data_IF_804918363101
#
_entry.id   IF_804918363101
#
_cell.length_a   1.000
_cell.length_b   1.000
_cell.length_c   1.000
_cell.angle_alpha   90.00
_cell.angle_beta   90.00
_cell.angle_gamma   90.00
#
_symmetry.space_group_name_H-M   'P 1'
#
loop_
_entity.id
_entity.type
_entity.pdbx_description
1 polymer ?
#
# COMPACT_ATOMS: atom_id res chain seq x y z
N UNK A 1 -5.47 60.83 33.21
CA UNK A 1 -6.56 60.42 32.70
C UNK A 1 -6.25 58.58 32.14
N UNK A 2 -6.39 57.80 32.93
CA UNK A 2 -7.43 57.19 33.30
C UNK A 2 -7.69 56.13 32.29
N UNK A 3 -8.10 54.71 32.60
CA UNK A 3 -7.75 53.87 33.53
C UNK A 3 -7.19 52.43 33.02
N UNK A 4 -6.33 51.38 33.70
CA UNK A 4 -6.68 50.57 34.68
C UNK A 4 -8.14 49.32 33.82
N UNK A 5 -8.14 48.01 33.81
CA UNK A 5 -6.86 47.03 34.14
C UNK A 5 -7.55 45.50 33.60
N UNK A 6 -5.98 44.54 34.13
CA UNK A 6 -6.24 43.11 33.86
C UNK A 6 -7.48 41.85 34.63
N UNK A 7 -7.59 41.44 33.79
CA UNK A 7 -8.11 40.47 34.57
C UNK A 7 -8.15 38.77 34.71
N UNK A 8 -8.15 38.35 36.06
CA UNK A 8 -7.86 36.76 35.76
C UNK A 8 -8.05 35.92 36.59
N UNK A 9 -8.49 34.97 36.48
CA UNK A 9 -9.20 34.05 37.52
C UNK A 9 -10.22 34.24 38.05
N UNK A 10 -11.09 33.22 38.25
CA UNK A 10 -11.60 32.21 39.81
C UNK A 10 -13.16 31.33 39.85
N UNK A 11 -12.86 30.01 40.24
CA UNK A 11 -13.30 28.88 40.38
C UNK A 11 -14.53 29.48 40.85
N UNK A 12 -15.44 27.90 40.21
CA UNK A 12 -17.04 27.84 41.19
C UNK A 12 -17.70 26.41 40.99
N UNK A 13 -18.32 25.96 42.48
CA UNK A 13 -18.40 25.03 42.53
C UNK A 13 -20.12 24.38 42.78
N UNK A 14 -20.43 23.53 42.18
CA UNK A 14 -21.99 22.12 42.61
C UNK A 14 -22.75 22.79 43.58
N UNK A 15 -24.18 23.02 42.71
CA UNK A 15 -25.16 22.44 43.91
C UNK A 15 -26.16 21.51 43.06
N UNK A 16 -26.87 20.43 43.72
CA UNK A 16 -27.56 19.28 43.56
C UNK A 16 -29.41 19.56 42.52
N UNK A 17 -30.21 18.93 42.47
CA UNK A 17 -31.01 18.26 43.65
C UNK A 17 -31.25 16.73 43.20
N UNK A 18 -32.02 15.99 43.96
CA UNK A 18 -32.67 14.68 44.49
C UNK A 18 -34.28 14.52 44.24
N UNK A 19 -34.67 13.73 43.83
CA UNK A 19 -36.22 12.96 44.19
C UNK A 19 -36.45 11.68 43.90
N UNK A 20 -36.75 10.95 44.58
CA UNK A 20 -37.18 9.42 45.00
C UNK A 20 -39.11 9.37 44.33
N UNK A 21 -39.45 8.43 43.91
CA UNK A 21 -40.86 8.21 44.04
C UNK A 21 -41.14 7.07 44.68
N UNK A 22 -42.56 7.14 45.33
CA UNK A 22 -43.17 6.18 46.24
C UNK A 22 -44.27 5.09 45.21
N UNK A 23 -44.44 4.09 46.41
CA UNK A 23 -45.38 2.92 45.93
C UNK A 23 -46.84 3.57 46.13
N UNK A 24 -47.38 3.15 45.15
CA UNK A 24 -48.62 2.37 45.81
C UNK A 24 -49.11 1.54 44.50
N UNK A 25 -49.76 0.20 44.99
CA UNK A 25 -50.25 -0.89 44.34
C UNK A 25 -52.28 -1.19 43.92
N UNK A 26 -52.87 -1.37 43.12
CA UNK A 26 -54.02 -2.15 43.29
C UNK A 26 -54.06 -3.52 42.69
N UNK A 27 -54.38 -4.52 43.25
CA UNK A 27 -54.82 -5.78 43.25
C UNK A 27 -55.72 -5.78 41.82
N UNK A 28 -55.55 -6.61 41.42
CA UNK A 28 -57.24 -7.73 40.47
C UNK A 28 -57.05 -9.32 40.61
N UNK A 29 -57.87 -10.06 41.14
CA UNK A 29 -57.17 -11.83 41.27
C UNK A 29 -57.89 -12.23 40.30
N UNK A 30 -57.40 -13.39 39.50
CA UNK A 30 -58.88 -14.69 38.98
C UNK A 30 -57.55 -15.96 38.90
N UNK A 31 -58.03 -16.78 39.39
CA UNK A 31 -57.04 -18.15 39.49
C UNK A 31 -57.27 -19.55 38.45
N UNK A 32 -57.15 -20.24 37.93
CA UNK A 32 -56.69 -21.65 37.73
C UNK A 32 -55.97 -22.04 36.98
N UNK A 33 -55.35 -23.57 36.87
CA UNK A 33 -54.19 -24.10 37.17
C UNK A 33 -53.98 -25.15 35.96
N UNK A 34 -52.66 -25.15 35.64
CA UNK A 34 -52.02 -26.59 35.00
C UNK A 34 -50.47 -26.75 35.74
N UNK A 35 -50.45 -28.52 35.78
CA UNK A 35 -49.22 -28.66 36.60
C UNK A 35 -48.68 -30.02 35.65
N UNK A 36 -47.13 -29.82 35.50
CA UNK A 36 -46.64 -31.02 35.56
C UNK A 36 -44.98 -30.13 35.62
N UNK A 37 -44.22 -30.73 36.71
CA UNK A 37 -43.41 -31.79 37.18
C UNK A 37 -42.20 -31.73 36.86
N UNK A 38 -40.43 -31.19 36.93
CA UNK A 38 -39.86 -31.65 38.22
C UNK A 38 -38.98 -32.57 37.38
N UNK A 39 -37.53 -32.00 37.18
CA UNK A 39 -36.35 -32.62 37.82
C UNK A 39 -35.13 -31.54 38.59
N UNK A 40 -34.88 -31.96 39.97
CA UNK A 40 -33.92 -31.01 40.55
C UNK A 40 -32.34 -31.81 40.93
N UNK A 41 -31.48 -30.93 40.31
CA UNK A 41 -30.35 -31.33 40.77
C UNK A 41 -29.57 -29.65 41.70
N UNK A 42 -29.01 -30.07 42.57
CA UNK A 42 -28.35 -29.03 43.25
C UNK A 42 -26.81 -28.03 42.73
N UNK A 43 -27.41 -26.51 42.69
CA UNK A 43 -26.41 -25.85 42.89
C UNK A 43 -26.24 -24.60 43.87
N UNK A 44 -25.15 -25.15 44.63
CA UNK A 44 -24.76 -24.22 45.81
C UNK A 44 -25.13 -22.87 45.55
N UNK A 45 -26.30 -22.41 46.76
CA UNK A 45 -26.54 -20.93 47.39
C UNK A 45 -25.59 -19.98 47.26
N UNK A 46 -25.25 -19.17 46.05
CA UNK A 46 -24.72 -18.05 46.25
C UNK A 46 -26.17 -17.23 45.81
N UNK A 47 -26.16 -16.30 47.01
CA UNK A 47 -27.60 -15.43 46.39
C UNK A 47 -27.09 -14.73 44.82
N UNK A 48 -27.75 -15.04 44.15
CA UNK A 48 -28.03 -14.56 42.96
C UNK A 48 -29.91 -14.15 42.62
N UNK A 49 -29.82 -12.50 43.37
CA UNK A 49 -30.79 -11.68 43.59
C UNK A 49 -30.81 -10.92 42.32
N UNK A 50 -31.09 -11.75 40.45
CA UNK A 50 -30.83 -11.13 40.10
C UNK A 50 -31.52 -12.07 38.76
N UNK A 51 -31.78 -11.16 37.85
CA UNK A 51 -32.87 -12.18 36.60
C UNK A 51 -31.93 -13.26 36.17
N UNK A 52 -32.25 -14.01 35.53
CA UNK A 52 -31.47 -14.99 34.98
C UNK A 52 -30.97 -14.38 33.30
N UNK A 53 -30.84 -13.28 32.52
CA UNK A 53 -30.60 -12.14 32.22
C UNK A 53 -28.95 -11.74 32.71
N UNK A 54 -29.27 -11.70 33.62
CA UNK A 54 -27.92 -10.93 34.65
C UNK A 54 -26.69 -11.72 34.76
N UNK A 55 -27.58 -12.90 35.04
CA UNK A 55 -26.40 -13.73 35.01
C UNK A 55 -25.79 -14.61 33.50
N UNK A 56 -25.99 -13.85 32.56
CA UNK A 56 -25.71 -14.38 31.14
C UNK A 56 -24.64 -12.79 30.50
N UNK A 57 -24.94 -12.01 31.46
CA UNK A 57 -24.18 -11.20 30.62
C UNK A 57 -22.87 -10.86 31.51
N UNK A 58 -22.09 -12.12 31.57
CA UNK A 58 -20.70 -12.38 31.73
C UNK A 58 -19.29 -11.55 30.88
N UNK A 59 -19.17 -10.11 31.08
CA UNK A 59 -18.64 -9.12 30.58
C UNK A 59 -17.05 -9.84 29.83
N UNK A 60 -17.28 -9.80 28.37
CA UNK A 60 -16.29 -10.87 27.74
C UNK A 60 -14.32 -10.89 28.14
N UNK A 61 -14.69 -9.59 28.70
CA UNK A 61 -13.14 -9.40 29.52
C UNK A 61 -13.27 -10.05 31.00
N UNK A 62 -14.25 -10.64 31.36
CA UNK A 62 -14.01 -11.89 33.15
C UNK A 62 -13.80 -12.89 32.04
N UNK A 63 -14.09 -13.20 30.68
CA UNK A 63 -13.67 -14.93 30.93
C UNK A 63 -12.14 -15.17 30.28
N UNK A 64 -11.01 -14.07 30.14
CA UNK A 64 -10.11 -13.61 29.62
C UNK A 64 -9.37 -13.64 30.97
N UNK A 65 -8.89 -15.26 31.29
CA UNK A 65 -8.28 -15.38 32.40
C UNK A 65 -6.70 -15.34 31.65
N UNK A 66 -6.43 -14.55 32.61
CA UNK A 66 -4.57 -14.13 32.39
C UNK A 66 -3.58 -15.27 32.93
N UNK A 67 -3.55 -16.05 31.56
CA UNK A 67 -2.30 -16.94 31.43
C UNK A 67 -1.20 -16.34 31.09
N UNK A 68 -1.04 -15.56 32.18
CA UNK A 68 0.69 -14.24 32.10
C UNK A 68 2.25 -15.39 31.09
N UNK A 69 1.99 -16.48 31.12
CA UNK A 69 3.26 -17.20 30.66
C UNK A 69 3.70 -17.41 28.82
N UNK A 70 1.61 -18.05 29.14
CA UNK A 70 1.66 -19.07 27.71
C UNK A 70 1.35 -18.25 26.64
N UNK A 71 0.81 -16.65 27.06
CA UNK A 71 -0.22 -15.72 26.16
C UNK A 71 0.76 -15.01 25.25
N UNK A 72 2.00 -14.51 26.14
CA UNK A 72 3.29 -13.87 25.43
C UNK A 72 3.61 -14.55 24.24
N UNK A 73 4.40 -16.01 24.90
CA UNK A 73 5.18 -16.53 23.75
C UNK A 73 4.19 -16.62 22.22
N UNK A 74 2.84 -16.89 22.40
CA UNK A 74 2.13 -17.59 21.47
C UNK A 74 1.98 -16.21 20.74
N UNK A 75 1.89 -15.22 21.12
CA UNK A 75 1.85 -14.10 20.54
C UNK A 75 2.88 -13.36 20.01
N UNK A 76 4.12 -13.78 20.54
CA UNK A 76 5.58 -13.47 19.70
C UNK A 76 5.73 -14.14 18.57
N UNK A 77 5.25 -15.33 18.67
CA UNK A 77 5.19 -16.39 17.42
C UNK A 77 4.26 -16.20 16.74
N UNK A 78 3.06 -15.73 16.71
CA UNK A 78 2.14 -15.33 15.44
C UNK A 78 2.73 -13.87 14.76
N UNK A 79 3.31 -13.06 15.69
CA UNK A 79 4.17 -12.14 15.09
C UNK A 79 5.11 -12.51 13.99
N UNK A 80 6.05 -13.81 14.22
CA UNK A 80 6.87 -14.61 13.45
C UNK A 80 6.80 -15.39 12.59
N UNK A 81 5.77 -16.37 12.95
CA UNK A 81 4.89 -16.73 11.41
C UNK A 81 4.31 -15.44 10.60
N UNK A 82 3.32 -14.55 11.21
CA UNK A 82 3.14 -13.68 10.27
C UNK A 82 4.38 -12.78 9.42
N UNK A 83 5.28 -12.99 9.66
CA UNK A 83 6.51 -12.04 8.89
C UNK A 83 6.98 -13.54 8.19
N UNK A 84 7.21 -14.77 8.17
CA UNK A 84 7.42 -16.04 7.35
C UNK A 84 6.53 -15.83 6.19
N UNK A 85 5.07 -16.14 6.64
CA UNK A 85 4.45 -15.88 5.66
C UNK A 85 3.96 -14.86 4.77
N UNK A 86 4.73 -13.61 4.94
CA UNK A 86 4.86 -12.35 4.21
C UNK A 86 6.17 -12.96 3.46
N UNK A 87 7.10 -13.37 3.89
CA UNK A 87 7.99 -13.76 3.01
C UNK A 87 7.98 -14.95 1.70
N UNK A 88 6.99 -15.87 2.57
CA UNK A 88 6.42 -16.98 1.63
C UNK A 88 5.75 -16.32 0.74
N UNK A 89 4.90 -15.63 1.07
CA UNK A 89 4.04 -15.00 0.15
C UNK A 89 4.48 -14.40 -1.07
N UNK A 90 5.11 -13.47 -0.99
CA UNK A 90 6.16 -12.29 -1.79
C UNK A 90 6.91 -13.30 -2.70
N UNK A 91 8.11 -13.90 -2.40
CA UNK A 91 9.07 -14.83 -3.20
C UNK A 91 8.46 -15.82 -3.20
N UNK A 92 7.67 -16.36 -3.87
CA UNK A 92 7.64 -17.71 -4.69
C UNK A 92 8.66 -17.81 -5.66
N UNK A 93 9.20 -19.34 -4.76
CA UNK A 93 10.30 -19.73 -5.19
C UNK A 93 10.50 -20.08 -7.11
N UNK A 94 9.60 -19.63 -7.70
CA UNK A 94 9.26 -20.13 -9.05
C UNK A 94 9.45 -18.65 -9.74
N UNK A 95 10.43 -18.34 -10.73
CA UNK A 95 11.11 -17.56 -11.86
C UNK A 95 10.37 -17.53 -12.39
N UNK A 96 9.39 -16.38 -12.52
CA UNK A 96 7.91 -15.88 -13.14
C UNK A 96 8.20 -15.05 -14.34
N UNK A 97 8.23 -14.96 -15.53
CA UNK A 97 8.12 -13.74 -16.77
C UNK A 97 7.42 -12.56 -15.94
N UNK A 98 7.58 -10.97 -15.92
CA UNK A 98 6.68 -10.37 -15.54
C UNK A 98 6.95 -9.03 -16.31
N UNK A 99 6.03 -8.27 -16.18
CA UNK A 99 6.11 -7.07 -17.11
C UNK A 99 6.76 -5.82 -15.95
N UNK A 100 8.24 -5.97 -16.02
CA UNK A 100 8.88 -4.64 -15.42
C UNK A 100 8.86 -3.45 -15.61
N UNK A 101 8.40 -3.19 -17.01
CA UNK A 101 7.92 -1.82 -17.34
C UNK A 101 6.49 -1.58 -17.33
N UNK A 102 6.18 -0.75 -16.14
CA UNK A 102 4.73 -0.89 -16.11
C UNK A 102 3.98 0.85 -16.09
N UNK A 103 3.17 0.39 -16.53
CA UNK A 103 2.54 2.07 -16.06
C UNK A 103 0.83 1.67 -15.73
N UNK A 104 1.31 2.30 -14.20
CA UNK A 104 0.13 2.35 -13.32
C UNK A 104 -0.91 3.37 -13.23
N UNK A 105 -2.11 3.33 -13.58
CA UNK A 105 -2.98 4.46 -13.12
C UNK A 105 -3.82 4.29 -11.98
N UNK A 106 -3.78 5.10 -10.74
CA UNK A 106 -4.06 4.87 -9.53
C UNK A 106 -5.61 5.93 -9.99
N UNK A 107 -6.66 5.13 -9.69
CA UNK A 107 -8.43 5.67 -9.70
C UNK A 107 -8.29 5.71 -7.42
N UNK A 108 -8.68 6.69 -7.95
CA UNK A 108 -8.94 7.21 -5.83
C UNK A 108 -10.48 7.44 -5.56
N UNK A 109 -11.26 6.91 -4.95
CA UNK A 109 -12.70 7.60 -4.66
C UNK A 109 -12.41 8.90 -3.99
N UNK A 110 -13.03 9.55 -3.94
CA UNK A 110 -13.44 11.38 -3.58
C UNK A 110 -15.01 11.37 -3.38
N UNK A 111 -15.64 10.91 -3.10
CA UNK A 111 -17.02 10.72 -2.35
C UNK A 111 -17.55 10.90 -1.51
N UNK A 112 -18.60 11.60 -0.95
CA UNK A 112 -19.48 11.44 0.30
C UNK A 112 -18.89 10.00 1.28
N UNK A 113 -18.73 8.79 0.58
CA UNK A 113 -18.49 7.63 1.62
C UNK A 113 -17.29 7.78 2.10
N UNK A 114 -15.81 8.13 1.04
CA UNK A 114 -14.47 8.44 1.80
C UNK A 114 -14.40 9.53 3.42
N UNK A 115 -15.76 10.08 3.79
CA UNK A 115 -15.89 11.12 5.03
C UNK A 115 -15.82 10.12 6.13
N UNK A 116 -16.48 8.80 5.81
CA UNK A 116 -16.76 8.03 6.96
C UNK A 116 -15.37 7.53 7.77
N UNK A 117 -15.65 7.48 9.08
CA UNK A 117 -14.89 7.64 10.36
C UNK A 117 -14.06 6.01 10.91
N UNK A 118 -14.08 5.34 9.78
CA UNK A 118 -14.31 3.72 9.83
C UNK A 118 -12.54 3.68 10.25
N UNK A 119 -11.74 4.23 9.75
CA UNK A 119 -10.67 4.49 9.43
C UNK A 119 -10.27 6.12 9.75
N UNK A 120 -9.15 6.20 10.75
CA UNK A 120 -8.88 7.59 11.56
C UNK A 120 -8.03 8.17 10.71
N UNK A 121 -7.93 9.25 10.72
CA UNK A 121 -8.80 10.50 11.08
C UNK A 121 -10.27 9.94 10.13
N UNK A 122 -10.24 9.81 9.18
CA UNK A 122 -11.57 9.78 8.00
C UNK A 122 -10.66 8.73 6.77
N UNK A 123 -11.23 7.88 6.17
CA UNK A 123 -10.93 7.31 5.01
C UNK A 123 -10.26 7.84 3.79
N UNK A 124 -10.57 9.22 3.63
CA UNK A 124 -9.78 10.05 2.71
C UNK A 124 -8.41 9.92 2.93
N UNK A 125 -8.21 10.86 4.08
CA UNK A 125 -6.68 11.26 4.61
C UNK A 125 -5.98 10.25 4.98
N UNK A 126 -6.42 8.77 5.14
CA UNK A 126 -5.85 7.56 5.66
C UNK A 126 -5.55 7.17 4.52
N UNK A 127 -6.31 7.06 3.08
CA UNK A 127 -6.48 6.41 1.84
C UNK A 127 -4.98 7.04 1.30
N UNK A 128 -4.88 8.77 1.15
CA UNK A 128 -3.58 9.69 0.86
C UNK A 128 -2.56 9.74 1.52
N UNK A 129 -2.77 9.17 2.55
CA UNK A 129 -0.92 9.11 3.39
C UNK A 129 -0.42 7.97 2.77
N UNK A 130 -1.25 6.56 2.64
CA UNK A 130 -0.62 5.12 2.38
C UNK A 130 -0.36 5.43 0.97
N UNK A 131 -1.24 6.45 0.21
CA UNK A 131 -0.88 6.44 -1.07
C UNK A 131 0.33 7.14 -1.39
N UNK A 132 1.07 8.48 -0.40
CA UNK A 132 2.32 8.73 -0.58
C UNK A 132 3.34 7.79 -0.41
N UNK A 133 3.17 6.50 0.81
CA UNK A 133 4.12 6.29 1.29
C UNK A 133 3.95 4.93 -0.02
N UNK A 134 3.32 4.34 -0.69
CA UNK A 134 2.82 3.48 -1.97
C UNK A 134 3.84 4.59 -3.23
N UNK A 135 3.29 5.88 -3.27
CA UNK A 135 4.50 6.08 -4.43
C UNK A 135 5.67 6.42 -4.42
N UNK A 136 6.27 6.24 -3.22
CA UNK A 136 7.85 6.19 -2.51
C UNK A 136 7.72 4.69 -2.82
N UNK A 137 7.42 3.91 -2.20
CA UNK A 137 7.87 2.30 -2.32
C UNK A 137 7.90 1.91 -3.89
N UNK A 138 6.61 1.66 -4.59
CA UNK A 138 6.50 1.80 -6.05
C UNK A 138 7.70 2.41 -6.66
N UNK A 139 7.91 3.32 -6.71
CA UNK A 139 9.55 4.02 -7.66
C UNK A 139 10.46 4.12 -7.05
N UNK A 140 10.56 3.31 -5.23
CA UNK A 140 11.85 2.68 -5.46
C UNK A 140 12.09 1.77 -6.25
N UNK A 141 11.26 0.04 -6.13
CA UNK A 141 10.99 -0.77 -6.35
C UNK A 141 11.04 -0.86 -8.09
N UNK A 142 10.25 -0.36 -8.66
CA UNK A 142 10.14 0.12 -9.95
C UNK A 142 10.19 1.26 -10.61
N UNK A 143 12.05 1.83 -10.90
CA UNK A 143 12.27 3.04 -11.57
C UNK A 143 12.07 3.20 -12.49
N UNK A 144 11.87 2.02 -13.55
CA UNK A 144 11.50 2.64 -14.83
C UNK A 144 9.93 2.69 -15.08
N UNK A 145 8.83 2.40 -14.00
CA UNK A 145 7.65 2.64 -14.09
C UNK A 145 7.28 4.15 -14.28
N UNK A 146 5.75 4.16 -15.06
CA UNK A 146 5.06 5.58 -14.45
C UNK A 146 3.62 5.18 -14.21
N UNK A 147 3.47 6.42 -13.48
CA UNK A 147 2.15 6.55 -12.69
C UNK A 147 1.16 7.57 -13.27
N UNK A 148 -0.21 7.34 -13.01
CA UNK A 148 -0.96 8.73 -13.21
C UNK A 148 -1.78 8.79 -12.03
N UNK A 149 -2.68 9.60 -11.66
CA UNK A 149 -3.63 9.80 -10.56
C UNK A 149 -4.34 10.14 -11.28
N UNK A 150 -6.06 9.70 -11.01
CA UNK A 150 -7.18 10.18 -11.34
C UNK A 150 -8.16 10.13 -9.84
N UNK A 151 -9.07 10.72 -9.87
CA UNK A 151 -9.71 11.06 -8.71
C UNK A 151 -11.51 11.00 -9.40
N UNK A 152 -12.39 9.85 -8.88
CA UNK A 152 -13.61 10.25 -8.74
C UNK A 152 -14.59 11.04 -7.86
N UNK A 153 -15.05 12.06 -8.34
CA UNK A 153 -16.05 13.29 -7.36
C UNK A 153 -17.18 13.23 -8.04
N UNK A 154 -17.99 14.26 -7.11
CA UNK A 154 -19.68 14.35 -7.78
C UNK A 154 -19.60 13.97 -9.37
N UNK A 155 -19.76 12.63 -9.41
CA UNK A 155 -20.10 11.83 -10.79
C UNK A 155 -19.34 11.93 -12.07
N UNK A 156 -18.03 12.89 -11.71
CA UNK A 156 -16.97 12.73 -12.59
C UNK A 156 -15.90 12.10 -12.20
N UNK A 157 -14.77 11.89 -13.32
CA UNK A 157 -13.44 11.92 -12.92
C UNK A 157 -12.65 12.91 -13.36
N UNK A 158 -11.49 13.32 -12.76
CA UNK A 158 -10.97 14.37 -12.30
C UNK A 158 -9.16 13.49 -12.58
N UNK A 159 -8.88 14.44 -13.63
CA UNK A 159 -7.19 14.18 -13.54
C UNK A 159 -6.10 14.86 -12.68
N UNK A 160 -5.65 14.51 -11.89
CA UNK A 160 -4.55 15.00 -10.69
C UNK A 160 -3.84 15.25 -11.28
N UNK A 161 -2.54 14.17 -11.59
CA UNK A 161 -1.54 14.16 -12.06
C UNK A 161 -1.30 13.27 -13.48
N UNK A 162 -0.88 13.70 -14.87
CA UNK A 162 -0.55 12.92 -16.16
C UNK A 162 0.26 11.90 -15.83
N UNK A 163 0.21 10.90 -16.71
CA UNK A 163 1.45 9.62 -16.74
C UNK A 163 3.11 10.66 -16.49
N UNK A 164 3.57 10.04 -15.01
CA UNK A 164 5.14 10.16 -15.28
C UNK A 164 5.59 9.45 -14.58
N UNK A 165 6.60 9.59 -14.53
CA UNK A 165 8.16 8.72 -13.75
C UNK A 165 8.83 9.08 -12.80
N UNK A 166 8.01 11.03 -12.07
CA UNK A 166 8.92 11.37 -10.92
C UNK A 166 8.24 11.25 -10.07
N UNK A 167 8.22 10.85 -8.85
CA UNK A 167 7.50 10.62 -7.61
C UNK A 167 7.27 12.37 -7.11
N UNK A 168 8.23 12.77 -7.16
CA UNK A 168 7.91 13.95 -6.18
C UNK A 168 6.53 14.71 -7.53
N UNK A 169 6.49 14.78 -8.31
CA UNK A 169 5.31 15.29 -9.17
C UNK A 169 4.07 14.86 -8.20
N UNK A 170 3.79 13.52 -8.35
CA UNK A 170 3.04 13.01 -8.13
C UNK A 170 2.63 13.39 -6.28
N UNK A 171 3.27 13.25 -5.41
CA UNK A 171 3.76 13.39 -3.80
C UNK A 171 3.16 15.11 -3.89
N UNK A 172 3.60 15.73 -4.41
CA UNK A 172 3.27 17.39 -4.70
C UNK A 172 2.09 17.72 -5.05
N UNK A 173 1.42 16.74 -5.46
CA UNK A 173 -0.69 17.08 -5.97
C UNK A 173 -1.02 16.50 -5.02
N UNK A 174 -0.79 15.29 -4.40
CA UNK A 174 -1.44 14.53 -3.25
C UNK A 174 -1.02 15.64 -1.52
N UNK A 175 -0.18 15.93 -1.62
CA UNK A 175 0.19 17.33 -0.59
C UNK A 175 -0.55 18.00 -0.90
N UNK A 176 -0.58 18.99 -2.18
CA UNK A 176 -1.91 20.16 -2.38
C UNK A 176 -3.37 19.55 -1.96
N UNK A 177 -3.53 18.13 -2.50
CA UNK A 177 -4.96 18.16 -2.28
C UNK A 177 -5.22 17.78 -0.76
N UNK A 178 -4.32 16.92 0.16
CA UNK A 178 -4.01 17.16 1.50
C UNK A 178 -4.09 18.83 2.24
N UNK A 179 -3.02 19.24 2.07
CA UNK A 179 -3.63 21.20 2.12
C UNK A 179 -4.87 22.14 1.85
N UNK A 180 -5.49 21.68 0.77
CA UNK A 180 -6.75 22.28 0.30
C UNK A 180 -8.44 21.66 1.42
N UNK A 181 -7.95 20.57 2.07
CA UNK A 181 -9.27 20.04 2.40
C UNK A 181 -9.73 20.81 3.65
N UNK A 182 -9.46 21.76 3.99
CA UNK A 182 -10.05 22.79 5.40
C UNK A 182 -11.01 23.88 4.55
N UNK A 183 -11.14 23.75 3.15
CA UNK A 183 -12.08 24.56 2.36
C UNK A 183 -12.03 24.45 0.87
N UNK A 184 -11.65 23.31 0.29
CA UNK A 184 -12.40 23.48 -1.28
C UNK A 184 -12.29 21.84 -1.41
N UNK A 185 -11.61 20.42 -1.24
CA UNK A 185 -10.88 19.41 -1.34
C UNK A 185 -11.38 18.47 -0.05
N UNK A 186 -12.83 18.48 0.87
CA UNK A 186 -13.75 17.10 1.11
C UNK A 186 -14.40 16.65 0.41
N UNK A 187 -14.09 15.04 0.41
CA UNK A 187 -15.12 14.34 -0.61
C UNK A 187 -16.59 14.50 -0.46
N UNK A 188 -16.74 14.61 -1.86
CA UNK A 188 -17.99 15.19 -2.47
C UNK A 188 -18.59 14.49 -3.59
N UNK A 189 -20.09 14.11 -3.59
CA UNK A 189 -20.68 13.53 -4.13
C UNK A 189 -20.50 12.09 -4.81
N UNK A 190 -20.51 11.47 -5.51
CA UNK A 190 -20.84 10.16 -6.00
C UNK A 190 -19.47 9.86 -6.73
N UNK A 191 -19.35 8.59 -6.68
CA UNK A 191 -17.88 8.26 -7.41
C UNK A 191 -18.60 7.43 -9.07
N UNK A 192 -17.29 7.86 -9.93
CA UNK A 192 -17.82 6.81 -11.47
C UNK A 192 -16.49 6.64 -11.90
N UNK A 193 -17.33 4.90 -11.91
CA UNK A 193 -16.50 3.79 -12.44
C UNK A 193 -15.92 4.11 -13.79
N UNK A 194 -17.11 4.24 -14.69
CA UNK A 194 -16.88 4.71 -16.52
C UNK A 194 -16.45 5.55 -16.47
N UNK A 195 -16.27 6.66 -16.41
CA UNK A 195 -16.00 8.12 -16.44
C UNK A 195 -14.32 7.88 -16.25
N UNK A 196 -13.79 6.89 -15.15
CA UNK A 196 -12.47 6.98 -14.80
C UNK A 196 -11.87 5.74 -15.46
N UNK A 197 -12.68 5.01 -15.79
CA UNK A 197 -12.12 3.42 -16.83
C UNK A 197 -12.00 4.21 -17.73
N UNK A 198 -12.40 5.16 -18.64
CA UNK A 198 -12.52 5.51 -19.93
C UNK A 198 -11.34 6.91 -19.87
N UNK A 199 -10.89 7.52 -18.90
CA UNK A 199 -10.07 8.26 -18.43
C UNK A 199 -8.77 7.99 -18.41
N UNK A 200 -8.57 6.68 -17.75
CA UNK A 200 -7.70 5.81 -17.62
C UNK A 200 -6.71 5.11 -18.50
N UNK A 201 -7.95 4.79 -19.35
CA UNK A 201 -7.83 3.50 -20.94
C UNK A 201 -7.38 5.00 -21.43
N UNK A 202 -7.80 6.20 -21.47
CA UNK A 202 -6.99 7.06 -22.42
C UNK A 202 -5.41 7.31 -22.46
N UNK A 203 -5.05 7.77 -20.95
CA UNK A 203 -4.18 7.96 -20.70
C UNK A 203 -2.92 6.46 -20.70
N UNK A 204 -3.31 5.83 -20.81
CA UNK A 204 -2.25 4.18 -20.76
C UNK A 204 -2.17 3.93 -22.24
N UNK A 205 -3.65 4.21 -23.33
CA UNK A 205 -3.20 3.95 -25.08
C UNK A 205 -2.13 5.44 -25.16
N UNK A 206 -2.16 6.36 -25.32
CA UNK A 206 -1.51 7.61 -25.21
C UNK A 206 -0.10 7.17 -25.28
N UNK A 207 0.25 6.69 -24.22
CA UNK A 207 1.75 6.52 -23.44
C UNK A 207 2.20 4.85 -24.82
N UNK A 208 1.37 3.98 -25.14
CA UNK A 208 1.22 2.57 -25.33
C UNK A 208 1.76 2.69 -27.30
N UNK A 209 1.63 3.69 -27.60
CA UNK A 209 1.65 4.38 -29.11
C UNK A 209 3.24 4.60 -29.80
N UNK A 210 4.36 4.68 -28.37
CA UNK A 210 5.47 5.11 -28.32
C UNK A 210 6.29 3.39 -28.00
N UNK A 211 5.55 2.87 -27.35
CA UNK A 211 6.28 1.47 -26.73
C UNK A 211 5.02 0.75 -27.13
N UNK A 212 5.07 -0.55 -27.79
CA UNK A 212 4.15 -1.22 -28.40
C UNK A 212 3.87 -2.93 -26.23
N UNK A 213 4.20 -2.70 -25.52
CA UNK A 213 4.46 -4.03 -24.44
C UNK A 213 4.94 -3.79 -23.41
N UNK A 214 4.01 -1.91 -22.95
CA UNK A 214 4.26 -2.09 -21.33
C UNK A 214 2.86 -2.40 -20.84
N UNK A 215 3.25 -2.89 -19.51
CA UNK A 215 1.89 -3.58 -18.78
C UNK A 215 1.24 -1.82 -18.38
N UNK A 216 -0.18 -2.28 -18.32
CA UNK A 216 -1.23 -1.43 -18.54
C UNK A 216 -2.25 -1.85 -17.65
N UNK A 217 -1.54 -1.59 -16.26
CA UNK A 217 -2.13 -1.70 -15.13
C UNK A 217 -3.40 -0.24 -14.08
N UNK A 218 -4.23 -0.88 -13.71
CA UNK A 218 -5.21 -0.04 -13.48
C UNK A 218 -5.46 -0.16 -11.81
N UNK A 219 -5.38 0.53 -10.52
CA UNK A 219 -5.59 0.36 -9.46
C UNK A 219 -6.44 1.17 -8.61
N UNK A 220 -7.48 0.49 -8.78
CA UNK A 220 -8.73 1.60 -8.05
C UNK A 220 -9.30 1.18 -6.13
N UNK A 221 -8.93 2.31 -5.46
CA UNK A 221 -9.06 2.64 -4.21
C UNK A 221 -10.87 2.96 -4.31
N UNK A 222 -11.56 2.06 -4.18
CA UNK A 222 -13.07 1.66 -3.82
C UNK A 222 -14.05 2.35 -2.80
N UNK A 223 -14.13 2.96 -2.08
CA UNK A 223 -15.20 3.72 -0.46
C UNK A 223 -16.35 3.28 -0.56
N UNK A 224 -16.81 3.59 -2.17
CA UNK A 224 -18.17 3.59 -1.81
C UNK A 224 -18.91 2.36 -2.13
N UNK A 225 -20.17 1.94 -1.70
CA UNK A 225 -20.87 0.43 -2.16
C UNK A 225 -21.26 0.48 -3.94
N UNK A 226 -21.55 1.88 -3.88
CA UNK A 226 -22.34 1.82 -4.84
C UNK A 226 -21.34 3.03 -6.38
N UNK A 227 -21.70 3.06 -7.82
CA UNK A 227 -21.20 3.77 -8.65
C UNK A 227 -22.41 4.65 -9.29
N UNK A 228 -22.20 5.76 -9.60
CA UNK A 228 -23.64 6.75 -10.37
C UNK A 228 -22.32 6.68 -11.85
N UNK A 229 -22.93 6.12 -13.04
CA UNK A 229 -21.72 5.92 -14.16
C UNK A 229 -22.95 6.24 -15.01
N UNK A 230 -22.95 7.31 -16.30
CA UNK A 230 -23.39 7.31 -17.44
C UNK A 230 -24.34 6.58 -18.25
N UNK A 231 -23.46 5.64 -18.29
CA UNK A 231 -23.94 4.46 -19.97
C UNK A 231 -23.70 3.23 -18.84
N UNK A 232 -23.37 2.00 -19.94
CA UNK A 232 -23.65 0.85 -19.41
C UNK A 232 -22.10 0.32 -19.28
N UNK A 233 -21.75 0.22 -17.81
CA UNK A 233 -20.29 -0.10 -17.72
C UNK A 233 -19.64 -1.41 -18.44
N UNK A 234 -20.25 -2.37 -18.53
CA UNK A 234 -19.53 -3.15 -19.28
C UNK A 234 -19.30 -2.92 -20.61
N UNK A 235 -19.70 -2.36 -21.20
CA UNK A 235 -18.74 -2.19 -22.67
C UNK A 235 -17.63 -1.59 -22.21
N UNK A 236 -17.05 -0.65 -21.47
CA UNK A 236 -16.05 -0.26 -20.86
C UNK A 236 -15.52 -1.14 -20.25
N UNK A 237 -15.66 -2.49 -19.48
CA UNK A 237 -15.05 -3.41 -19.14
C UNK A 237 -14.69 -4.20 -20.44
N UNK A 238 -15.36 -4.30 -21.71
CA UNK A 238 -15.18 -5.34 -23.01
C UNK A 238 -14.17 -4.65 -23.44
N UNK A 239 -14.24 -3.13 -23.39
CA UNK A 239 -12.86 -2.39 -23.90
C UNK A 239 -11.55 -2.42 -23.13
N UNK A 240 -11.26 -2.16 -22.00
CA UNK A 240 -10.40 -2.87 -20.88
C UNK A 240 -9.92 -3.94 -21.42
N UNK A 241 -10.72 -4.52 -21.12
CA UNK A 241 -10.03 -6.53 -21.75
C UNK A 241 -9.75 -6.75 -23.40
N UNK A 242 -10.42 -5.87 -24.28
CA UNK A 242 -9.93 -5.73 -25.50
C UNK A 242 -8.35 -5.27 -25.78
N UNK A 243 -8.06 -4.51 -24.82
CA UNK A 243 -7.16 -3.45 -25.13
C UNK A 243 -5.99 -4.30 -23.77
N UNK A 244 -6.06 -4.96 -23.52
CA UNK A 244 -5.20 -5.86 -22.32
C UNK A 244 -4.54 -5.40 -21.02
N UNK A 245 -5.60 -4.33 -20.56
CA UNK A 245 -5.96 -3.79 -19.54
C UNK A 245 -6.02 -4.03 -18.43
N UNK A 246 -5.17 -4.54 -17.52
CA UNK A 246 -5.44 -5.43 -15.89
C UNK A 246 -5.83 -4.88 -14.74
N UNK A 247 -6.84 -4.32 -14.14
CA UNK A 247 -7.28 -4.11 -13.44
C UNK A 247 -7.23 -4.74 -12.14
N UNK A 248 -6.77 -4.22 -10.93
CA UNK A 248 -6.70 -4.19 -9.38
C UNK A 248 -7.95 -3.79 -8.42
N UNK A 249 -8.81 -3.90 -7.42
CA UNK A 249 -9.58 -3.06 -6.39
C UNK A 249 -9.27 -3.61 -5.38
N UNK A 250 -9.09 -2.51 -4.52
CA UNK A 250 -8.93 -2.43 -3.10
C UNK A 250 -10.36 -1.62 -2.92
N UNK A 251 -11.33 -2.89 -2.30
CA UNK A 251 -12.81 -2.01 -1.50
C UNK A 251 -12.11 -1.50 -0.01
N UNK A 252 -12.84 -0.30 0.20
CA UNK A 252 -12.83 -0.30 1.93
C UNK A 252 -13.87 -0.88 2.87
N UNK A 253 -15.23 -1.40 2.51
CA UNK A 253 -16.05 -2.09 3.70
C UNK A 253 -15.99 -3.47 2.34
N UNK A 254 -16.95 -3.61 1.58
CA UNK A 254 -17.40 -4.31 1.26
C UNK A 254 -16.89 -5.01 -0.29
N UNK A 255 -17.38 -5.93 -0.75
CA UNK A 255 -17.32 -6.27 -2.44
C UNK A 255 -18.23 -6.16 -3.00
N UNK A 256 -18.23 -5.55 -3.94
CA UNK A 256 -19.24 -4.71 -5.03
C UNK A 256 -19.36 -5.91 -6.65
N UNK A 257 -20.61 -6.11 -6.56
CA UNK A 257 -20.78 -7.00 -7.65
C UNK A 257 -19.76 -7.05 -9.05
N UNK A 258 -20.03 -5.60 -9.54
CA UNK A 258 -19.57 -5.11 -10.60
C UNK A 258 -18.16 -4.97 -10.81
N UNK A 259 -17.51 -4.50 -9.55
CA UNK A 259 -15.82 -4.52 -9.13
C UNK A 259 -14.95 -5.59 -9.29
N UNK A 260 -16.05 -7.13 -9.20
CA UNK A 260 -15.90 -8.11 -9.16
C UNK A 260 -15.61 -8.56 -10.24
N UNK A 261 -16.91 -8.79 -11.20
CA UNK A 261 -16.85 -8.91 -12.70
C UNK A 261 -15.50 -8.13 -13.57
N UNK A 262 -15.49 -6.84 -12.86
CA UNK A 262 -14.20 -5.89 -13.60
C UNK A 262 -12.99 -6.81 -13.61
N UNK A 263 -12.48 -7.15 -12.43
CA UNK A 263 -11.09 -7.69 -11.77
C UNK A 263 -11.40 -8.82 -12.17
N UNK A 264 -12.40 -9.93 -12.28
CA UNK A 264 -12.37 -11.25 -13.13
C UNK A 264 -12.01 -11.41 -14.63
N UNK A 265 -13.01 -10.48 -15.36
CA UNK A 265 -12.68 -10.30 -16.93
C UNK A 265 -11.56 -9.72 -17.06
N UNK A 266 -10.53 -8.82 -16.68
CA UNK A 266 -9.34 -8.01 -17.19
C UNK A 266 -8.33 -8.99 -16.70
N UNK A 267 -8.52 -9.74 -15.55
CA UNK A 267 -7.39 -10.53 -15.20
C UNK A 267 -7.28 -12.39 -16.20
N UNK A 268 -8.07 -12.54 -16.75
CA UNK A 268 -8.65 -14.01 -17.15
C UNK A 268 -8.54 -14.73 -16.30
N UNK A 269 -8.52 -14.85 -15.06
CA UNK A 269 -8.94 -15.22 -13.98
C UNK A 269 -10.33 -15.33 -13.14
N UNK A 270 -10.93 -16.66 -12.74
CA UNK A 270 -12.11 -16.71 -11.95
C UNK A 270 -11.70 -16.68 -10.71
N UNK A 271 -10.26 -16.48 -9.97
CA UNK A 271 -10.31 -16.30 -8.90
C UNK A 271 -10.12 -14.98 -8.17
N UNK A 272 -10.59 -14.15 -7.28
CA UNK A 272 -10.73 -12.79 -7.38
C UNK A 272 -9.57 -12.44 -6.34
N UNK A 273 -8.13 -12.89 -6.48
CA UNK A 273 -6.91 -12.67 -5.95
C UNK A 273 -6.96 -11.11 -5.87
N UNK A 274 -7.20 -10.02 -7.39
CA UNK A 274 -7.08 -9.00 -7.55
C UNK A 274 -8.48 -8.37 -7.13
N UNK A 275 -8.76 -8.64 -6.23
CA UNK A 275 -9.45 -7.70 -5.77
C UNK A 275 -9.63 -7.88 -3.73
N UNK A 276 -9.49 -7.19 -3.36
CA UNK A 276 -8.78 -7.34 -2.04
C UNK A 276 -10.19 -6.36 -1.40
N UNK A 277 -10.29 -7.10 -0.03
CA UNK A 277 -11.60 -6.06 0.96
C UNK A 277 -10.63 -5.49 2.24
N UNK A 278 -10.42 -4.57 2.39
CA UNK A 278 -9.81 -4.00 3.64
C UNK A 278 -10.34 -4.58 5.22
N UNK A 279 -9.40 -5.00 6.19
CA UNK A 279 -9.86 -5.70 7.29
C UNK A 279 -9.90 -4.48 8.71
N UNK A 280 -9.01 -3.92 8.89
CA UNK A 280 -8.13 -3.08 9.08
C UNK A 280 -7.38 -2.03 8.72
N UNK A 281 -6.62 -0.93 9.14
CA UNK A 281 -5.60 -0.07 8.86
C UNK A 281 -4.36 -0.86 8.12
N UNK A 282 -3.73 -1.89 8.89
CA UNK A 282 -2.60 -2.44 8.52
C UNK A 282 -3.00 -3.90 7.48
N UNK A 283 -3.64 -4.30 7.09
CA UNK A 283 -4.50 -5.01 6.22
C UNK A 283 -4.78 -4.07 4.59
N UNK A 284 -5.51 -2.93 4.91
CA UNK A 284 -5.38 -2.14 3.69
C UNK A 284 -3.71 -1.62 3.60
N UNK A 285 -2.79 -1.34 4.13
CA UNK A 285 -1.64 -1.27 3.78
C UNK A 285 -0.93 -2.39 3.40
N UNK A 286 -0.86 -3.37 3.98
CA UNK A 286 -0.72 -4.80 3.25
C UNK A 286 -1.68 -5.26 1.89
N UNK A 287 -2.27 -4.48 1.37
CA UNK A 287 -2.81 -4.82 0.04
C UNK A 287 -2.49 -3.73 -1.02
N UNK A 288 -2.18 -2.29 -0.36
CA UNK A 288 -1.64 -1.41 -1.35
C UNK A 288 0.10 -1.82 -1.70
N UNK A 289 0.84 -2.34 -0.93
CA UNK A 289 2.34 -3.01 -0.79
C UNK A 289 1.83 -4.17 -1.79
N UNK A 290 1.27 -4.81 -1.81
CA UNK A 290 1.13 -5.96 -2.48
C UNK A 290 1.10 -5.79 -3.87
N UNK A 291 0.67 -4.11 -4.15
CA UNK A 291 0.68 -3.51 -5.67
C UNK A 291 1.75 -3.18 -6.17
N UNK A 292 3.13 -3.32 -5.19
CA UNK A 292 4.37 -2.50 -5.65
C UNK A 292 5.00 -3.92 -6.41
N UNK A 293 5.10 -5.29 -5.87
CA UNK A 293 5.89 -6.07 -6.48
C UNK A 293 5.28 -6.11 -8.47
N UNK A 294 5.88 -6.09 -9.44
CA UNK A 294 5.08 -6.49 -11.16
C UNK A 294 4.56 -7.52 -10.84
N UNK A 295 3.37 -8.16 -11.78
CA UNK A 295 2.36 -9.05 -11.88
C UNK A 295 2.91 -10.02 -13.04
N UNK A 296 3.17 -11.22 -12.69
CA UNK A 296 3.50 -11.98 -13.93
C UNK A 296 2.70 -12.08 -14.70
N UNK A 297 3.28 -12.36 -15.78
CA UNK A 297 2.31 -12.65 -17.05
C UNK A 297 1.92 -14.00 -16.61
N UNK A 298 0.82 -13.84 -17.89
CA UNK A 298 -0.46 -15.27 -17.99
C UNK A 298 0.65 -15.90 -19.20
N UNK A 299 0.13 -17.39 -19.54
CA UNK A 299 0.53 -18.27 -20.17
C UNK A 299 0.17 -17.63 -21.78
N UNK A 300 -0.63 -16.76 -21.68
CA UNK A 300 -1.04 -16.45 -22.93
C UNK A 300 -0.37 -15.16 -23.82
N UNK A 301 0.45 -14.49 -22.73
CA UNK A 301 0.79 -13.32 -23.07
C UNK A 301 2.25 -13.88 -23.06
N UNK A 302 3.18 -14.78 -22.98
CA UNK A 302 4.15 -15.07 -22.88
C UNK A 302 4.27 -16.30 -24.29
N UNK A 303 4.86 -15.27 -25.61
CA UNK A 303 5.16 -15.63 -26.58
C UNK A 303 6.62 -15.80 -26.83
N UNK A 304 7.12 -17.51 -26.84
CA UNK A 304 8.04 -17.48 -26.76
C UNK A 304 9.17 -17.09 -27.65
N UNK A 305 8.78 -17.21 -29.21
CA UNK A 305 8.92 -16.38 -30.45
C UNK A 305 9.42 -15.08 -30.27
N UNK A 306 8.77 -14.47 -29.75
CA UNK A 306 9.17 -12.88 -29.80
C UNK A 306 9.04 -12.07 -28.42
N UNK A 307 10.25 -12.02 -27.84
CA UNK A 307 10.64 -11.04 -26.49
C UNK A 307 10.92 -9.70 -27.42
N UNK A 308 10.07 -8.89 -26.75
CA UNK A 308 10.42 -7.25 -27.05
C UNK A 308 11.10 -6.59 -26.83
N UNK A 309 12.00 -5.98 -27.69
CA UNK A 309 12.93 -5.25 -27.53
C UNK A 309 12.54 -4.00 -27.64
N UNK A 310 12.69 -2.68 -26.88
CA UNK A 310 12.99 -1.68 -26.35
C UNK A 310 14.12 -0.74 -26.72
N UNK A 311 14.01 -0.01 -27.44
CA UNK A 311 15.51 0.98 -27.34
C UNK A 311 15.03 2.08 -26.32
N UNK A 312 16.40 1.90 -25.38
CA UNK A 312 16.75 2.49 -24.63
C UNK A 312 17.72 3.29 -24.48
N UNK A 313 18.29 4.68 -23.92
CA UNK A 313 19.03 5.93 -23.97
C UNK A 313 19.92 6.06 -22.26
N UNK A 314 21.02 5.57 -22.58
CA UNK A 314 21.84 5.92 -21.21
C UNK A 314 22.79 7.39 -21.52
N UNK A 315 22.39 8.49 -20.55
CA UNK A 315 22.37 9.13 -20.89
C UNK A 315 23.76 9.81 -20.46
N UNK A 316 24.54 10.75 -20.91
CA UNK A 316 25.40 11.22 -20.06
C UNK A 316 25.38 12.08 -18.95
N UNK A 317 26.02 11.89 -17.80
CA UNK A 317 25.93 13.32 -16.83
C UNK A 317 27.18 13.98 -17.01
N UNK A 318 26.39 15.66 -16.97
CA UNK A 318 27.22 16.38 -17.22
C UNK A 318 26.85 17.48 -16.23
N UNK A 319 28.05 17.72 -15.58
CA UNK A 319 28.31 19.02 -14.52
C UNK A 319 28.63 19.72 -15.17
N UNK A 320 28.23 21.66 -15.00
CA UNK A 320 28.44 22.51 -15.25
C UNK A 320 29.63 22.68 -14.58
N UNK A 321 30.99 22.01 -14.92
CA UNK A 321 32.17 22.97 -14.36
C UNK A 321 32.22 24.45 -14.53
N UNK A 322 32.81 25.21 -13.37
CA UNK A 322 32.85 26.52 -13.38
C UNK A 322 34.64 26.74 -13.15
N UNK A 323 34.62 26.82 -14.70
CA UNK A 323 35.95 27.02 -14.98
C UNK A 323 36.46 28.21 -14.32
N UNK A 324 36.87 28.05 -13.28
CA UNK A 324 37.73 28.94 -11.89
C UNK A 324 39.20 29.16 -12.80
N UNK A 325 38.86 29.73 -13.58
CA UNK A 325 40.07 30.87 -14.11
C UNK A 325 40.29 31.59 -13.40
N UNK A 326 41.57 32.66 -12.22
CA UNK A 326 41.46 33.70 -11.60
C UNK A 326 40.42 34.72 -12.10
N UNK A 327 39.60 35.10 -11.16
CA UNK A 327 38.69 36.33 -11.11
C UNK A 327 37.54 36.47 -12.14
N UNK A 328 37.15 35.44 -13.11
CA UNK A 328 35.50 35.82 -13.66
C UNK A 328 35.07 34.18 -13.16
N UNK A 329 33.79 33.87 -12.88
CA UNK A 329 33.02 32.86 -13.20
C UNK A 329 32.02 32.70 -13.92
N UNK A 330 32.60 32.26 -15.28
CA UNK A 330 31.87 32.54 -16.88
C UNK A 330 30.93 31.18 -16.27
N UNK A 331 29.45 31.59 -16.02
CA UNK A 331 28.20 30.58 -16.06
C UNK A 331 27.71 31.04 -17.78
N UNK A 332 27.88 29.52 -18.22
CA UNK A 332 27.35 29.87 -19.77
C UNK A 332 25.44 29.07 -19.26
N UNK A 333 24.50 30.18 -19.50
CA UNK A 333 22.99 29.59 -19.30
C UNK A 333 22.95 28.04 -20.52
N UNK A 334 22.53 27.50 -19.50
CA UNK A 334 22.17 26.22 -20.13
C UNK A 334 20.47 26.03 -19.99
N UNK A 335 20.58 25.41 -21.52
CA UNK A 335 18.55 24.99 -21.71
C UNK A 335 18.46 23.56 -21.07
N UNK A 336 17.35 23.71 -20.88
CA UNK A 336 17.10 22.23 -20.26
C UNK A 336 15.17 21.98 -21.26
N UNK A 337 15.58 21.05 -21.57
CA UNK A 337 14.06 20.29 -22.09
C UNK A 337 12.81 19.66 -21.23
N UNK A 338 13.57 19.72 -20.15
CA UNK A 338 12.51 18.60 -19.14
C UNK A 338 11.20 19.83 -18.64
N UNK A 339 10.91 20.98 -19.12
CA UNK A 339 9.80 22.03 -18.67
C UNK A 339 9.32 22.63 -19.62
N UNK A 340 9.00 21.96 -20.98
CA UNK A 340 8.19 22.99 -21.81
C UNK A 340 7.20 23.39 -21.67
N UNK A 341 6.25 23.33 -20.69
CA UNK A 341 5.12 23.99 -19.98
C UNK A 341 5.37 24.96 -18.96
N UNK A 342 6.37 25.18 -18.44
CA UNK A 342 6.43 25.89 -17.30
C UNK A 342 6.30 27.33 -17.56
N UNK A 343 5.00 27.77 -18.06
CA UNK A 343 5.25 29.57 -18.33
C UNK A 343 6.20 30.26 -17.22
N UNK A 344 6.45 31.55 -17.51
CA UNK A 344 7.19 32.45 -17.07
C UNK A 344 7.05 32.40 -14.96
N UNK A 345 6.38 32.60 -14.84
CA UNK A 345 4.89 32.77 -13.63
C UNK A 345 6.18 31.52 -12.74
N UNK A 346 6.54 30.19 -12.42
CA UNK A 346 6.89 29.53 -11.47
C UNK A 346 8.45 28.33 -11.29
N UNK A 347 9.21 29.47 -11.86
CA UNK A 347 10.40 28.82 -12.02
C UNK A 347 11.01 29.56 -11.18
N UNK A 348 11.44 29.29 -9.55
CA UNK A 348 12.50 30.19 -8.57
C UNK A 348 13.97 30.30 -9.94
N UNK A 349 14.15 31.46 -10.17
CA UNK A 349 15.24 31.77 -10.86
C UNK A 349 16.92 31.55 -10.24
N UNK A 350 16.66 30.56 -8.99
CA UNK A 350 17.71 30.26 -7.94
C UNK A 350 18.18 28.89 -8.12
N UNK A 351 17.73 28.47 -9.09
CA UNK A 351 18.05 26.68 -9.36
C UNK A 351 18.74 26.64 -10.57
N UNK A 352 19.78 26.71 -11.45
CA UNK A 352 20.02 26.37 -12.83
C UNK A 352 20.85 25.00 -11.62
N UNK A 353 20.00 23.70 -12.36
CA UNK A 353 20.25 22.52 -11.87
C UNK A 353 21.76 22.27 -12.11
N UNK A 354 22.83 22.31 -11.13
CA UNK A 354 24.21 21.52 -10.60
C UNK A 354 24.93 20.63 -11.89
N UNK A 355 23.70 19.97 -11.97
CA UNK A 355 23.59 18.09 -12.61
C UNK A 355 22.35 18.11 -13.66
N UNK A 356 23.04 18.12 -15.48
CA UNK A 356 22.23 17.47 -16.14
C UNK A 356 22.52 16.49 -16.74
N UNK A 357 21.71 15.88 -17.81
CA UNK A 357 21.94 14.38 -18.15
C UNK A 357 21.67 14.96 -19.61
N UNK A 358 22.62 14.53 -21.00
CA UNK A 358 22.50 14.44 -21.91
C UNK A 358 21.79 12.91 -22.79
N UNK A 359 20.65 13.64 -23.44
CA UNK A 359 20.33 12.24 -24.11
C UNK A 359 21.47 11.92 -25.06
N UNK A 360 21.55 10.67 -25.28
CA UNK A 360 22.43 10.14 -26.73
C UNK A 360 22.21 9.93 -28.04
N UNK A 361 20.81 10.56 -28.27
CA UNK A 361 20.08 10.31 -29.58
C UNK A 361 20.26 11.84 -29.97
N UNK A 362 19.11 12.89 -29.33
CA UNK A 362 19.04 14.03 -29.93
C UNK A 362 20.43 15.33 -29.34
N UNK A 363 21.30 14.69 -28.15
CA UNK A 363 21.73 15.46 -27.50
C UNK A 363 20.90 16.76 -26.38
N UNK A 364 19.98 16.67 -26.36
CA UNK A 364 18.97 17.57 -25.28
C UNK A 364 19.48 16.81 -23.79
N UNK A 365 19.65 18.03 -22.93
CA UNK A 365 19.48 18.32 -22.46
C UNK A 365 18.37 17.88 -21.10
N UNK A 366 18.44 17.30 -19.68
CA UNK A 366 17.15 16.69 -18.86
C UNK A 366 17.91 16.85 -17.93
N UNK A 367 17.20 17.08 -17.02
CA UNK A 367 17.42 16.86 -15.39
C UNK A 367 17.20 15.78 -14.58
N UNK A 368 15.80 14.92 -14.40
CA UNK A 368 15.38 14.09 -13.66
C UNK A 368 15.39 12.63 -14.86
N UNK A 369 16.27 11.94 -14.14
CA UNK A 369 16.04 10.38 -14.61
C UNK A 369 15.20 9.63 -13.53
N UNK A 370 14.59 8.32 -14.27
CA UNK A 370 14.51 8.09 -15.32
C UNK A 370 13.34 8.62 -16.31
N UNK A 371 13.41 9.33 -17.18
CA UNK A 371 12.32 10.16 -18.17
C UNK A 371 11.99 9.57 -19.47
N UNK A 372 11.47 10.05 -20.33
CA UNK A 372 11.37 9.83 -21.77
C UNK A 372 11.51 11.08 -22.51
N UNK A 373 12.66 10.94 -23.25
CA UNK A 373 13.27 12.50 -24.01
C UNK A 373 12.41 13.29 -24.38
N UNK A 374 12.25 14.34 -24.22
CA UNK A 374 10.73 15.76 -24.70
C UNK A 374 10.93 15.60 -26.21
N UNK A 375 12.42 15.78 -26.90
CA UNK A 375 12.41 15.76 -27.88
C UNK A 375 12.99 14.66 -29.01
N UNK A 376 12.90 13.66 -28.77
CA UNK A 376 13.14 12.57 -29.32
C UNK A 376 12.06 11.05 -29.17
N UNK A 377 11.41 10.98 -28.00
CA UNK A 377 10.42 9.68 -27.62
C UNK A 377 12.02 9.10 -26.51
N UNK A 378 12.71 9.21 -26.89
CA UNK A 378 13.76 7.82 -26.09
C UNK A 378 13.66 7.72 -24.99
N UNK A 379 13.71 6.48 -24.13
CA UNK A 379 13.68 6.79 -22.52
C UNK A 379 14.73 6.55 -22.45
N UNK A 380 14.82 7.94 -21.21
CA UNK A 380 16.58 7.73 -20.59
C UNK A 380 16.56 7.61 -19.13
N UNK A 381 17.38 6.24 -18.85
CA UNK A 381 17.67 5.42 -17.92
C UNK A 381 19.23 5.59 -17.29
N UNK A 382 19.31 4.97 -16.10
CA UNK A 382 20.66 5.07 -15.93
C UNK A 382 20.67 3.05 -15.41
N UNK A 383 22.28 2.38 -15.15
CA UNK A 383 22.44 1.38 -15.57
C UNK A 383 21.89 0.75 -13.86
N UNK A 384 21.88 1.81 -12.72
CA UNK A 384 21.67 1.87 -11.42
C UNK A 384 19.58 1.47 -11.27
N UNK A 385 18.97 2.19 -12.11
CA UNK A 385 17.95 1.95 -12.48
C UNK A 385 17.41 0.42 -12.46
N UNK A 386 18.00 -0.04 -13.88
CA UNK A 386 17.85 -1.22 -14.11
C UNK A 386 18.10 -2.33 -13.23
N UNK A 387 19.46 -2.18 -12.28
CA UNK A 387 19.94 -2.90 -11.79
C UNK A 387 18.90 -2.85 -9.81
N UNK A 388 18.18 -2.47 -10.03
CA UNK A 388 17.03 -2.25 -9.26
C UNK A 388 15.99 -3.13 -9.04
N UNK A 389 15.57 -3.07 -10.19
CA UNK A 389 14.70 -3.83 -10.94
C UNK A 389 14.72 -5.35 -10.50
N UNK A 390 16.17 -5.66 -10.55
CA UNK A 390 16.64 -7.24 -11.09
C UNK A 390 16.09 -8.14 -10.08
N UNK A 391 15.66 -7.57 -8.73
CA UNK A 391 15.51 -8.60 -7.43
C UNK A 391 13.91 -9.20 -7.69
N UNK A 392 13.12 -8.91 -9.04
CA UNK A 392 12.30 -9.09 -9.30
C UNK A 392 12.22 -10.40 -10.29
N UNK A 393 13.79 -10.27 -11.07
CA UNK A 393 13.61 -11.24 -12.10
C UNK A 393 14.65 -12.60 -11.07
N UNK A 394 15.04 -12.49 -10.50
CA UNK A 394 15.74 -13.66 -9.70
C UNK A 394 15.50 -13.04 -7.90
N UNK A 395 14.35 -14.08 -7.81
CA UNK A 395 14.43 -13.73 -6.24
C UNK A 395 14.72 -14.44 -5.54
N UNK A 396 15.59 -13.94 -4.35
CA UNK A 396 15.94 -14.57 -3.38
C UNK A 396 14.90 -16.26 -3.24
N UNK A 397 15.67 -17.44 -2.47
CA UNK A 397 15.09 -18.32 -2.68
C UNK A 397 14.69 -18.47 -0.90
N UNK A 398 14.13 -18.80 -0.26
CA UNK A 398 12.94 -18.43 0.87
C UNK A 398 14.23 -19.56 1.86
N UNK A 399 14.92 -19.40 2.61
CA UNK A 399 15.81 -20.25 3.74
C UNK A 399 14.75 -20.98 4.22
N UNK A 400 15.52 -22.05 4.13
CA UNK A 400 14.92 -22.96 5.00
C UNK A 400 15.33 -23.59 6.22
N UNK A 401 14.04 -23.49 7.89
CA UNK A 401 13.62 -23.43 8.93
C UNK A 401 14.35 -24.58 9.32
N UNK A 402 15.64 -24.78 9.79
CA UNK A 402 16.08 -25.69 10.40
C UNK A 402 15.55 -26.60 11.87
N UNK A 403 15.52 -28.15 11.57
CA UNK A 403 14.49 -28.64 12.66
C UNK A 403 15.16 -28.58 14.11
N UNK A 404 14.14 -28.70 15.36
CA UNK A 404 15.32 -28.50 16.50
C UNK A 404 16.05 -30.03 16.72
N UNK A 405 17.36 -29.46 16.74
CA UNK A 405 18.10 -30.95 17.28
C UNK A 405 19.08 -30.68 18.37
N UNK A 406 19.99 -31.70 19.26
CA UNK A 406 20.61 -31.65 20.65
C UNK A 406 21.70 -30.95 20.23
N UNK A 407 22.48 -31.36 18.85
CA UNK A 407 23.46 -30.83 18.34
C UNK A 407 23.56 -29.75 17.00
N UNK A 408 23.58 -28.83 16.66
CA UNK A 408 23.64 -27.79 15.24
C UNK A 408 25.46 -27.84 15.41
N UNK A 409 25.09 -27.54 13.85
CA UNK A 409 26.96 -27.24 13.39
C UNK A 409 27.40 -25.52 13.31
N UNK A 410 26.52 -24.55 13.65
CA UNK A 410 26.25 -23.26 13.93
C UNK A 410 26.35 -22.99 15.27
N UNK A 411 27.24 -22.55 15.85
CA UNK A 411 26.75 -21.67 16.89
C UNK A 411 26.45 -20.23 16.46
N UNK A 412 26.50 -19.32 15.85
CA UNK A 412 26.28 -18.38 15.24
C UNK A 412 25.65 -17.83 14.20
N UNK A 413 25.01 -17.02 14.22
CA UNK A 413 24.54 -16.28 12.60
C UNK A 413 25.71 -15.66 12.07
N UNK A 414 25.52 -16.55 10.60
CA UNK A 414 26.15 -15.71 9.53
C UNK A 414 26.63 -14.42 9.36
N UNK A 415 25.24 -14.05 9.10
CA UNK A 415 25.01 -12.35 8.96
C UNK A 415 25.92 -11.21 10.30
N UNK A 416 25.09 -11.98 11.68
CA UNK A 416 24.96 -10.37 12.40
C UNK A 416 25.62 -11.23 13.65
N UNK A 417 26.71 -12.43 13.78
CA UNK A 417 27.27 -13.04 14.34
C UNK A 417 26.35 -13.13 15.64
N UNK A 418 25.23 -13.15 15.75
CA UNK A 418 24.11 -13.50 17.26
C UNK A 418 24.39 -14.77 16.90
N UNK A 419 24.75 -15.25 18.91
CA UNK A 419 24.82 -16.20 18.75
C UNK A 419 23.93 -17.17 19.08
N UNK A 420 23.04 -18.14 18.62
CA UNK A 420 22.15 -19.00 18.95
C UNK A 420 21.49 -19.51 19.89
N UNK A 421 20.83 -19.89 20.73
CA UNK A 421 20.40 -20.87 21.71
C UNK A 421 20.64 -22.01 21.22
N UNK A 422 21.14 -22.89 22.54
CA UNK A 422 21.73 -24.27 22.46
C UNK A 422 20.95 -25.46 21.93
N UNK A 423 21.25 -26.06 21.97
CA UNK A 423 20.43 -27.59 21.37
C UNK A 423 19.58 -28.40 22.58
N UNK A 424 18.67 -29.44 22.09
CA UNK A 424 18.20 -29.42 23.90
C UNK A 424 17.10 -28.78 24.91
N UNK A 425 16.78 -27.64 24.46
CA UNK A 425 15.69 -27.37 25.26
C UNK A 425 13.98 -27.21 24.78
N UNK A 426 13.51 -27.39 25.88
CA UNK A 426 12.07 -27.46 25.51
C UNK A 426 11.31 -26.14 24.28
N UNK A 427 11.89 -25.86 23.34
CA UNK A 427 11.87 -24.60 22.69
C UNK A 427 11.38 -25.21 21.62
N UNK A 428 10.78 -23.74 21.14
CA UNK A 428 9.38 -24.21 19.80
C UNK A 428 9.94 -24.16 18.54
N UNK A 429 11.45 -23.24 18.45
CA UNK A 429 11.72 -23.22 17.42
C UNK A 429 13.40 -23.41 17.21
N UNK A 430 14.50 -23.64 16.38
CA UNK A 430 15.76 -23.97 16.40
C UNK A 430 16.39 -22.32 16.48
N UNK A 431 15.25 -21.45 15.89
CA UNK A 431 15.67 -19.75 15.38
C UNK A 431 16.69 -20.09 14.68
N UNK A 432 17.00 -21.17 13.60
CA UNK A 432 18.14 -21.15 12.66
C UNK A 432 17.46 -21.16 11.36
N UNK A 433 17.78 -20.15 10.15
CA UNK A 433 17.49 -20.49 8.75
C UNK A 433 18.43 -20.62 7.88
N UNK A 434 18.24 -21.61 6.76
CA UNK A 434 19.45 -22.36 6.32
C UNK A 434 19.56 -21.59 4.95
N UNK A 435 20.13 -21.37 4.40
CA UNK A 435 20.60 -21.22 2.73
C UNK A 435 21.07 -22.55 2.28
N UNK A 436 20.10 -22.90 1.17
CA UNK A 436 20.69 -24.63 0.62
C UNK A 436 21.82 -23.98 -0.13
N UNK A 437 21.69 -23.20 -1.12
CA UNK A 437 22.97 -22.57 -1.96
C UNK A 437 24.49 -22.65 -1.02
N UNK A 438 24.72 -21.94 -0.16
CA UNK A 438 25.90 -21.62 0.18
C UNK A 438 25.65 -22.53 1.98
N UNK A 439 24.94 -23.13 2.37
CA UNK A 439 24.46 -23.83 3.77
C UNK A 439 25.11 -23.30 4.86
N UNK A 440 24.82 -21.88 5.01
CA UNK A 440 25.05 -21.33 6.15
C UNK A 440 23.76 -20.98 6.93
N UNK A 441 23.95 -20.31 8.22
CA UNK A 441 22.36 -20.48 8.86
C UNK A 441 22.83 -19.08 9.42
N UNK A 442 21.28 -18.50 9.30
CA UNK A 442 21.22 -17.44 9.58
C UNK A 442 19.97 -17.41 10.46
N UNK A 443 19.63 -16.04 11.55
CA UNK A 443 18.67 -15.99 12.33
C UNK A 443 17.53 -15.25 11.62
N UNK A 444 16.22 -14.73 12.35
CA UNK A 444 15.26 -14.77 11.54
C UNK A 444 14.79 -13.34 10.91
N UNK A 445 15.75 -12.45 11.84
CA UNK A 445 16.13 -10.90 11.70
C UNK A 445 16.89 -10.84 10.47
N UNK A 446 18.16 -11.66 10.31
CA UNK A 446 18.74 -11.12 8.79
C UNK A 446 18.22 -12.46 7.66
N UNK A 447 17.35 -13.02 7.82
CA UNK A 447 16.59 -13.80 7.18
C UNK A 447 15.55 -12.47 6.41
N UNK A 448 14.85 -12.08 7.21
CA UNK A 448 13.56 -11.16 6.68
C UNK A 448 14.44 -9.84 6.15
N UNK A 449 15.78 -8.99 6.79
CA UNK A 449 16.30 -7.95 5.96
C UNK A 449 17.21 -8.58 5.01
N UNK A 450 17.68 -9.78 4.13
CA UNK A 450 17.87 -10.06 3.09
C UNK A 450 17.18 -10.24 2.68
N UNK A 451 15.70 -10.66 2.86
CA UNK A 451 14.51 -10.98 1.44
C UNK A 451 14.16 -9.80 1.59
N UNK A 452 14.05 -8.87 2.41
CA UNK A 452 13.00 -7.47 2.03
C UNK A 452 13.91 -6.94 1.49
N UNK A 453 15.77 -6.45 2.06
CA UNK A 453 15.61 -5.02 1.54
C UNK A 453 17.44 -5.36 0.84
N UNK A 454 18.02 -6.33 1.38
CA UNK A 454 19.39 -6.96 0.36
C UNK A 454 19.07 -7.66 -0.75
N UNK A 455 18.37 -8.66 -0.65
CA UNK A 455 17.74 -9.48 -2.07
C UNK A 455 19.16 -10.33 -2.57
N UNK A 456 20.21 -10.34 -2.39
CA UNK A 456 21.15 -11.39 -1.91
C UNK A 456 21.19 -12.03 -0.72
N UNK A 457 21.76 -13.38 -0.90
CA UNK A 457 22.52 -13.98 0.41
C UNK A 457 24.07 -13.62 0.63
N UNK A 458 24.58 -13.26 1.47
CA UNK A 458 25.37 -12.55 2.16
C UNK A 458 26.83 -13.82 1.74
N UNK A 459 26.18 -14.96 2.20
CA UNK A 459 26.82 -16.45 2.18
C UNK A 459 27.48 -17.05 0.85
N UNK A 460 26.39 -16.31 -0.48
CA UNK A 460 26.46 -17.21 -1.74
C UNK A 460 27.14 -15.91 -2.04
N UNK A 461 27.65 -14.75 -1.71
CA UNK A 461 28.49 -13.55 -3.11
C UNK A 461 30.25 -13.75 -2.11
N UNK A 462 29.66 -14.40 -1.34
CA UNK A 462 31.24 -14.28 -0.28
C UNK A 462 32.06 -15.97 -0.63
N UNK A 463 31.41 -16.33 -1.88
CA UNK A 463 32.32 -17.49 -2.51
C UNK A 463 32.33 -17.29 -4.08
#
# INVERSE_FOLDING_TARGET
>A
MADDSDEEYMSGVVDTPSSRPSSEIPDDSHANPGVSSRTRSNINERTANGYSWEDEYQRSWDIVKDDKDTSFQTMVQSIIENRKKKIMKHYSSIPLQRGIIRTLVLIIDDSVAMNDKDLRPNRFILTLNYIQEFIVEFFDQNPISQMGIVLMRNGLAYLITEVNGSPQYHIDKIRQLKSRQHNKFEPKGDPSLQNSLEMARSLLKYNSNNNEKTSQEILIIFGALFTSDPGDIHKTIDSLVRDNIKVKVIGLSAQVSICRQLVNKTNNSTNPKNYGVIMNEAHFKELLMDCVPPLPLTEEEINPQHVPLIKMGFPKKIQTTSTSSTDYTIEFPQLNASYPQAGSETIPMTQTPTVTYQCPQCKSKVVNLPTICPVCGLMLILSTHLARSYHHLLPLVPYKEVAISEVYESEFCFGCQLKFPGGGGKQLSSSRYKCEKCGMDFCINCDVFVHEVLHNCPGCENK
#
